data_IF_111225874086
#
_entry.id   IF_111225874086
#
_cell.length_a   1.000
_cell.length_b   1.000
_cell.length_c   1.000
_cell.angle_alpha   90.00
_cell.angle_beta   90.00
_cell.angle_gamma   90.00
#
_symmetry.space_group_name_H-M   'P 1'
#
loop_
_entity.id
_entity.type
_entity.pdbx_description
1 polymer ?
#
# COMPACT_ATOMS: atom_id res chain seq x y z
N UNK A 1 18.27 10.06 18.16
CA UNK A 1 18.34 8.25 18.35
C UNK A 1 17.23 7.67 17.64
N UNK A 2 16.59 7.97 15.77
CA UNK A 2 15.61 6.94 15.67
C UNK A 2 15.87 6.25 14.22
N UNK A 3 17.59 5.68 14.36
CA UNK A 3 18.13 4.71 13.57
C UNK A 3 17.46 3.82 13.52
N UNK A 4 17.24 3.31 14.31
CA UNK A 4 16.97 1.61 14.39
C UNK A 4 15.35 1.30 14.20
N UNK A 5 14.22 2.75 13.71
CA UNK A 5 13.35 2.93 13.31
C UNK A 5 13.18 2.73 11.90
N UNK A 6 14.12 3.85 10.99
CA UNK A 6 14.69 3.98 9.79
C UNK A 6 15.19 3.05 8.70
N UNK A 7 15.69 2.22 9.89
CA UNK A 7 16.14 0.62 9.29
C UNK A 7 15.39 -0.50 8.91
N UNK A 8 14.15 -0.28 10.11
CA UNK A 8 13.07 -1.33 9.92
C UNK A 8 12.41 -0.78 8.96
N UNK A 9 11.73 0.01 8.63
CA UNK A 9 10.86 0.78 7.86
C UNK A 9 11.34 0.11 6.25
N UNK A 10 12.83 0.67 6.16
CA UNK A 10 13.57 -0.15 4.91
C UNK A 10 13.32 -1.59 4.72
N UNK A 11 13.25 -2.27 5.75
CA UNK A 11 13.34 -3.54 5.73
C UNK A 11 11.95 -4.07 5.18
N UNK A 12 10.72 -3.67 5.97
CA UNK A 12 9.25 -3.66 5.82
C UNK A 12 9.27 -3.33 4.10
N UNK A 13 9.63 -2.17 4.02
CA UNK A 13 9.77 -1.67 2.15
C UNK A 13 9.84 -2.79 1.02
N UNK A 14 10.94 -3.40 1.79
CA UNK A 14 11.72 -4.69 1.01
C UNK A 14 10.85 -5.84 1.16
N UNK A 15 10.11 -5.99 1.74
CA UNK A 15 9.19 -7.21 2.21
C UNK A 15 8.08 -6.87 1.80
N UNK A 16 7.41 -5.87 1.79
CA UNK A 16 6.20 -5.04 0.88
C UNK A 16 6.09 -5.64 -0.44
N UNK A 17 7.40 -4.91 -1.13
CA UNK A 17 7.66 -4.65 -2.71
C UNK A 17 7.88 -6.61 -2.69
N UNK A 18 8.67 -7.23 -1.99
CA UNK A 18 8.40 -8.93 -2.60
C UNK A 18 7.14 -9.79 -2.62
N UNK A 19 6.84 -9.51 -1.42
CA UNK A 19 5.24 -9.62 -1.54
C UNK A 19 4.24 -9.08 -2.37
N UNK A 20 4.09 -7.60 -3.14
CA UNK A 20 3.86 -7.61 -3.71
C UNK A 20 4.21 -7.78 -5.50
N UNK A 21 4.97 -8.46 -5.94
CA UNK A 21 5.67 -9.58 -6.80
C UNK A 21 5.18 -10.75 -6.97
N UNK A 22 4.35 -11.00 -5.80
CA UNK A 22 3.55 -12.31 -5.72
C UNK A 22 2.05 -12.15 -5.91
N UNK A 23 1.30 -10.86 -4.85
CA UNK A 23 0.35 -10.74 -4.77
C UNK A 23 -0.50 -9.69 -6.06
N UNK A 24 0.11 -9.38 -6.80
CA UNK A 24 0.31 -8.02 -7.51
C UNK A 24 0.06 -6.64 -6.92
N UNK A 25 0.39 -5.28 -8.01
CA UNK A 25 0.68 -4.20 -7.08
C UNK A 25 -0.79 -3.92 -6.27
N UNK A 26 -1.08 -3.36 -5.70
CA UNK A 26 -2.10 -2.66 -5.06
C UNK A 26 -1.88 -0.77 -4.78
N UNK A 27 -2.13 -0.39 -5.88
CA UNK A 27 -2.16 1.00 -6.18
C UNK A 27 -3.05 2.16 -5.55
N UNK A 28 -2.67 3.50 -5.71
CA UNK A 28 -3.27 4.44 -4.94
C UNK A 28 -4.90 4.65 -5.82
N UNK A 29 -4.97 4.04 -6.99
CA UNK A 29 -6.07 3.96 -7.64
C UNK A 29 -7.35 2.72 -7.41
N UNK A 30 -6.73 1.60 -7.03
CA UNK A 30 -7.38 0.48 -6.31
C UNK A 30 -7.73 1.13 -4.97
N UNK A 31 -6.97 2.01 -4.00
CA UNK A 31 -7.64 2.19 -2.68
C UNK A 31 -8.95 3.15 -2.71
N UNK A 32 -8.63 4.13 -3.81
CA UNK A 32 -9.70 5.45 -4.39
C UNK A 32 -11.33 4.19 -4.73
N UNK A 33 -10.90 3.40 -5.73
CA UNK A 33 -11.64 2.38 -6.15
C UNK A 33 -12.84 1.94 -5.22
N UNK A 34 -11.83 1.33 -3.43
CA UNK A 34 -12.66 0.76 -3.06
C UNK A 34 -13.39 1.77 -2.00
N UNK A 35 -12.57 2.76 -1.60
CA UNK A 35 -13.18 3.81 -0.72
C UNK A 35 -14.48 4.40 -1.72
N UNK A 36 -14.70 5.02 -2.47
CA UNK A 36 -15.94 4.74 -3.76
C UNK A 36 -16.79 4.04 -4.42
N UNK A 37 -16.46 2.71 -4.03
CA UNK A 37 -17.19 1.86 -4.32
C UNK A 37 -18.34 1.36 -4.17
N UNK A 38 -18.91 2.51 -2.84
CA UNK A 38 -20.26 2.23 -2.22
C UNK A 38 -21.04 3.79 -2.28
N UNK A 39 -20.28 4.66 -3.19
CA UNK A 39 -20.97 6.29 -3.20
C UNK A 39 -22.00 5.67 -4.65
N UNK A 40 -22.91 5.67 -4.11
CA UNK A 40 -24.19 5.79 -5.38
C UNK A 40 -23.74 6.72 -7.00
N UNK A 41 -23.71 6.17 -8.26
CA UNK A 41 -23.27 6.91 -9.44
C UNK A 41 -23.91 8.39 -9.49
N UNK A 42 -23.40 9.08 -9.78
CA UNK A 42 -24.18 10.54 -9.86
C UNK A 42 -23.68 11.51 -8.00
N UNK A 43 -23.32 11.27 -7.03
CA UNK A 43 -22.32 12.33 -6.31
C UNK A 43 -21.41 13.19 -6.17
#
# INVERSE_FOLDING_TARGET
>A
DFNAGELLAEELRHAQESLGQITGAFTADDLLGEIFSSFCIGK
#
